data_IF_064701881024
#
_entry.id   IF_064701881024
#
_cell.length_a   1.000
_cell.length_b   1.000
_cell.length_c   1.000
_cell.angle_alpha   90.00
_cell.angle_beta   90.00
_cell.angle_gamma   90.00
#
_symmetry.space_group_name_H-M   'P 1'
#
loop_
_entity.id
_entity.type
_entity.pdbx_description
1 polymer ?
#
# COMPACT_ATOMS: atom_id res chain seq x y z
N UNK A 1 -0.35 -13.09 0.19
CA UNK A 1 -0.57 -13.18 1.63
C UNK A 1 -0.89 -11.34 2.08
N UNK A 2 -2.52 -11.61 2.59
CA UNK A 2 -2.88 -10.80 3.93
C UNK A 2 -2.81 -10.98 5.07
N UNK A 3 -2.01 -9.89 5.26
CA UNK A 3 -1.82 -9.59 7.00
C UNK A 3 -2.04 -9.85 8.05
N UNK A 4 -1.41 -10.85 8.89
CA UNK A 4 -1.76 -11.94 9.87
C UNK A 4 -2.53 -11.19 11.27
N UNK A 5 -2.20 -9.60 11.17
CA UNK A 5 -2.99 -8.96 12.20
C UNK A 5 -3.21 -7.31 11.09
N UNK A 6 -4.47 -6.96 11.59
CA UNK A 6 -4.88 -5.50 11.26
C UNK A 6 -4.33 -4.83 11.82
N UNK A 7 -4.12 -3.19 11.46
CA UNK A 7 -3.63 -2.23 12.16
C UNK A 7 -2.27 -2.28 12.93
N UNK A 8 -1.63 -2.52 12.43
CA UNK A 8 -0.05 -2.56 13.29
C UNK A 8 0.85 -1.41 12.96
N UNK A 9 0.57 -0.66 12.03
CA UNK A 9 1.00 0.28 10.96
C UNK A 9 2.37 -0.05 10.64
N UNK A 10 2.58 -0.94 9.83
CA UNK A 10 3.39 -2.17 9.18
C UNK A 10 3.50 -1.02 7.74
N UNK A 11 5.08 -0.24 7.67
CA UNK A 11 4.74 -0.40 6.02
C UNK A 11 5.38 -1.35 5.48
N UNK A 12 4.41 -1.32 3.98
CA UNK A 12 4.91 -2.67 3.01
C UNK A 12 5.37 -2.24 2.08
N UNK A 13 6.94 -3.24 1.87
CA UNK A 13 8.00 -3.08 1.57
C UNK A 13 7.56 -2.91 0.00
N UNK A 14 6.93 -3.56 -0.62
CA UNK A 14 6.37 -3.83 -1.49
C UNK A 14 5.46 -2.25 -2.47
N UNK A 15 4.83 -1.59 -1.55
CA UNK A 15 3.85 -0.42 -2.47
C UNK A 15 4.56 0.87 -1.68
N UNK A 16 5.04 0.46 -0.37
CA UNK A 16 5.60 1.45 0.46
C UNK A 16 4.68 1.91 1.57
N UNK A 17 3.33 1.60 1.63
CA UNK A 17 2.08 2.01 2.04
C UNK A 17 2.08 1.44 3.54
N UNK A 18 1.26 2.28 4.31
CA UNK A 18 1.03 1.87 5.77
C UNK A 18 -0.38 1.24 5.73
N UNK A 19 -0.56 0.36 6.63
CA UNK A 19 -1.23 -0.82 6.98
C UNK A 19 -2.26 0.51 8.01
N UNK A 20 -2.89 1.39 7.75
CA UNK A 20 -3.11 2.45 8.73
C UNK A 20 -4.69 2.10 8.93
N UNK A 21 -5.32 1.03 9.00
CA UNK A 21 -6.77 0.37 9.17
C UNK A 21 -7.40 0.83 8.13
N UNK A 22 -6.92 1.28 7.11
CA UNK A 22 -8.03 1.41 6.23
C UNK A 22 -8.08 1.05 5.04
N UNK A 23 -9.63 0.79 4.74
CA UNK A 23 -10.18 -0.55 4.29
C UNK A 23 -11.15 -0.14 2.97
N UNK A 24 -11.92 -1.15 2.17
CA UNK A 24 -13.06 -0.61 1.23
C UNK A 24 -14.35 0.34 1.68
N UNK A 25 -14.13 0.68 2.85
CA UNK A 25 -15.53 1.32 3.54
C UNK A 25 -15.23 2.46 3.50
N UNK A 26 -13.78 3.15 3.17
CA UNK A 26 -12.75 4.46 3.42
C UNK A 26 -11.79 4.19 2.56
N UNK A 27 -11.83 4.04 1.35
CA UNK A 27 -10.92 3.36 0.25
C UNK A 27 -10.49 5.02 -0.10
N UNK A 28 -11.49 5.83 -0.39
CA UNK A 28 -11.31 6.96 -1.30
C UNK A 28 -10.79 8.17 -0.12
N UNK A 29 -10.94 7.95 1.35
CA UNK A 29 -10.30 8.68 2.01
C UNK A 29 -9.07 8.96 2.24
N UNK A 30 -8.82 10.28 2.48
CA UNK A 30 -7.53 10.86 2.78
C UNK A 30 -6.88 10.78 4.27
N UNK A 31 -6.29 9.58 4.97
CA UNK A 31 -6.19 9.73 6.42
C UNK A 31 -4.90 10.61 6.55
N UNK A 32 -4.29 10.73 5.52
CA UNK A 32 -2.82 11.29 6.19
C UNK A 32 -1.71 10.60 6.40
N UNK A 33 -0.75 10.91 7.31
CA UNK A 33 0.17 10.27 7.83
C UNK A 33 1.36 10.41 6.72
N UNK A 34 1.62 8.81 7.40
CA UNK A 34 2.91 8.27 6.17
C UNK A 34 2.55 7.69 4.94
N UNK A 35 1.32 7.84 4.51
CA UNK A 35 0.44 7.83 3.19
C UNK A 35 0.22 8.85 2.84
N UNK A 36 0.76 9.90 2.97
CA UNK A 36 0.57 11.38 2.36
C UNK A 36 -0.28 11.99 1.85
N UNK A 37 -0.61 12.23 1.14
CA UNK A 37 -2.42 12.73 0.36
C UNK A 37 -2.95 12.12 -0.38
N UNK A 38 -2.26 10.63 -0.48
CA UNK A 38 -3.18 9.56 -1.12
C UNK A 38 -3.81 8.77 -0.27
N UNK A 39 -5.21 8.31 -1.11
CA UNK A 39 -6.31 7.68 -0.80
C UNK A 39 -5.50 6.18 -0.97
N UNK A 40 -6.50 5.03 -0.52
CA UNK A 40 -6.26 3.76 -0.76
C UNK A 40 -6.90 3.24 -2.56
N UNK A 41 -7.75 3.86 -2.82
CA UNK A 41 -7.95 3.87 -3.62
C UNK A 41 -7.22 4.45 -5.24
N UNK A 42 -6.34 5.43 -4.85
CA UNK A 42 -5.07 5.71 -5.78
C UNK A 42 -4.04 5.65 -5.80
N UNK A 43 -3.57 4.95 -4.31
CA UNK A 43 -2.55 3.91 -4.33
C UNK A 43 -2.71 2.50 -5.08
N UNK A 44 -3.84 2.43 -5.19
CA UNK A 44 -4.52 0.97 -5.67
C UNK A 44 -4.47 1.08 -7.21
N UNK A 45 -4.27 2.01 -7.85
CA UNK A 45 -4.07 2.86 -9.25
C UNK A 45 -2.78 3.05 -9.28
N UNK A 46 -2.06 3.52 -8.48
CA UNK A 46 -0.74 3.64 -8.64
C UNK A 46 0.17 2.38 -8.71
N UNK A 47 -0.10 1.26 -7.77
CA UNK A 47 0.42 -0.25 -7.64
C UNK A 47 -0.16 -0.57 -9.60
N UNK A 48 -1.07 -0.37 -9.88
CA UNK A 48 -1.06 -1.04 -11.02
C UNK A 48 -0.35 -0.21 -12.10
N UNK A 49 -0.41 1.42 -12.08
CA UNK A 49 0.47 1.94 -13.47
C UNK A 49 1.95 2.13 -12.87
N UNK A 50 2.30 2.26 -11.65
CA UNK A 50 3.78 2.40 -11.45
C UNK A 50 4.52 1.03 -10.49
N UNK A 51 3.43 0.64 -10.43
CA UNK A 51 3.88 -0.57 -9.38
C UNK A 51 4.62 -0.31 -7.60
N UNK A 52 3.94 0.74 -7.32
CA UNK A 52 4.21 1.34 -6.02
C UNK A 52 2.94 2.39 -5.66
N UNK A 53 2.81 2.49 -4.42
CA UNK A 53 1.29 3.59 -3.77
C UNK A 53 1.39 4.61 -3.99
N UNK A 54 2.99 5.68 -4.03
CA UNK A 54 3.42 7.10 -4.25
C UNK A 54 4.18 7.13 -5.13
N UNK A 55 4.07 7.67 -6.09
CA UNK A 55 5.39 7.81 -7.44
C UNK A 55 6.59 8.14 -6.51
N UNK A 56 6.63 9.33 -5.83
CA UNK A 56 7.77 9.67 -4.54
C UNK A 56 8.06 8.48 -4.29
N UNK A 57 7.68 7.60 -3.47
CA UNK A 57 8.24 6.32 -3.11
C UNK A 57 8.99 5.13 -3.91
N UNK A 58 8.61 5.33 -5.09
CA UNK A 58 9.33 4.33 -6.25
C UNK A 58 10.38 3.75 -5.74
N UNK A 59 11.42 4.86 -5.83
CA UNK A 59 13.01 4.27 -5.30
C UNK A 59 13.34 3.89 -3.73
N UNK A 60 12.14 3.86 -3.35
CA UNK A 60 11.94 2.83 -1.98
C UNK A 60 11.14 1.46 -2.04
N UNK A 61 10.33 1.59 -2.99
CA UNK A 61 9.92 0.54 -3.23
C UNK A 61 10.53 -0.98 -3.99
N UNK A 62 10.25 -1.75 -3.42
CA UNK A 62 11.36 -3.19 -3.97
C UNK A 62 9.96 -3.89 -4.51
N UNK A 63 10.70 -5.00 -5.35
CA UNK A 63 9.96 -5.73 -5.96
C UNK A 63 8.96 -6.90 -5.30
N UNK A 64 8.06 -7.92 -5.56
CA UNK A 64 7.65 -8.47 -4.65
C UNK A 64 8.34 -9.29 -3.99
N UNK A 65 8.40 -10.45 -3.13
CA UNK A 65 9.12 -11.62 -2.74
C UNK A 65 8.26 -12.87 -3.80
N UNK A 66 8.51 -13.51 -4.13
CA UNK A 66 7.46 -14.80 -4.48
C UNK A 66 6.58 -15.19 -3.78
N UNK A 67 6.92 -15.04 -2.03
CA UNK A 67 6.21 -15.50 -0.79
C UNK A 67 5.11 -14.53 -1.00
N UNK A 68 4.86 -13.13 -0.95
CA UNK A 68 4.29 -11.79 -0.61
C UNK A 68 3.38 -11.78 -2.00
N UNK A 69 3.76 -12.43 -3.34
CA UNK A 69 2.36 -12.85 -4.23
C UNK A 69 1.43 -13.68 -3.83
N UNK A 70 0.16 -13.44 -3.15
CA UNK A 70 -0.68 -14.81 -3.48
C UNK A 70 -0.72 -15.33 -4.88
N UNK A 71 -0.27 -16.82 -4.33
CA UNK A 71 -0.27 -17.44 -5.81
C UNK A 71 -1.76 -17.95 -5.92
N UNK A 72 -1.80 -17.63 -7.62
CA UNK A 72 -3.22 -17.72 -7.99
C UNK A 72 -4.31 -18.41 -7.73
#
# INVERSE_FOLDING_TARGET
MTLEERSCFEIRPVCFREDDGQGDDNADRVLGGPNGRLSLTEARNNLRVLGAGDERRLKFVRAPLPDECPAV
#
